data_IF_162282134321
#
_entry.id   IF_162282134321
#
_cell.length_a   1.000
_cell.length_b   1.000
_cell.length_c   1.000
_cell.angle_alpha   90.00
_cell.angle_beta   90.00
_cell.angle_gamma   90.00
#
_symmetry.space_group_name_H-M   'P 1'
#
loop_
_entity.id
_entity.type
_entity.pdbx_description
1 polymer ?
#
# COMPACT_ATOMS: atom_id res chain seq x y z
N UNK A 1 -3.75 19.59 15.81
CA UNK A 1 -4.92 18.84 16.40
C UNK A 1 -5.41 18.02 15.35
N UNK A 2 -5.23 16.64 15.46
CA UNK A 2 -5.45 15.50 14.53
C UNK A 2 -6.97 15.40 14.05
N UNK A 3 -7.33 15.65 12.47
CA UNK A 3 -8.99 15.51 12.06
C UNK A 3 -9.57 14.02 12.37
N UNK A 4 -10.54 13.80 12.92
CA UNK A 4 -11.60 12.69 12.32
C UNK A 4 -12.14 12.37 11.03
N UNK A 5 -11.83 11.58 10.10
CA UNK A 5 -12.66 11.33 9.10
C UNK A 5 -13.96 10.79 9.03
N UNK A 6 -14.97 11.36 8.16
CA UNK A 6 -16.34 11.07 8.37
C UNK A 6 -17.16 10.87 7.33
N UNK A 7 -17.77 9.81 7.55
CA UNK A 7 -18.28 8.86 6.38
C UNK A 7 -20.11 9.20 6.66
N UNK A 8 -20.22 9.55 5.02
CA UNK A 8 -22.29 9.49 5.20
C UNK A 8 -22.85 8.18 5.63
N UNK A 9 -24.29 8.19 6.00
CA UNK A 9 -25.00 7.24 5.97
C UNK A 9 -24.40 6.35 4.56
N UNK A 10 -24.70 7.23 3.41
CA UNK A 10 -24.57 6.30 1.88
C UNK A 10 -23.05 6.13 1.52
N UNK A 11 -22.10 6.16 2.60
CA UNK A 11 -21.21 5.57 2.27
C UNK A 11 -19.72 6.49 1.78
N UNK A 12 -20.63 7.65 1.37
CA UNK A 12 -19.53 8.47 0.91
C UNK A 12 -18.48 9.31 2.04
N UNK A 13 -17.24 10.02 1.68
CA UNK A 13 -16.26 10.59 2.44
C UNK A 13 -16.69 11.73 2.33
N UNK A 14 -16.90 12.36 3.09
CA UNK A 14 -17.54 13.78 4.00
C UNK A 14 -15.84 14.63 4.51
N UNK A 15 -16.18 15.60 4.77
CA UNK A 15 -14.87 16.96 5.21
C UNK A 15 -14.87 16.09 6.87
N UNK A 16 -13.72 15.59 7.39
CA UNK A 16 -12.72 15.70 8.39
C UNK A 16 -13.16 16.50 9.34
N UNK A 17 -13.66 16.28 11.12
CA UNK A 17 -13.92 16.92 11.48
C UNK A 17 -13.27 16.84 13.12
N UNK A 18 -12.93 17.96 13.93
CA UNK A 18 -13.09 18.10 14.74
C UNK A 18 -13.35 16.87 15.71
N UNK A 19 -12.10 16.07 16.68
CA UNK A 19 -12.23 15.04 17.36
C UNK A 19 -13.65 15.09 18.83
N UNK A 20 -13.29 16.32 19.09
CA UNK A 20 -15.11 16.98 20.27
C UNK A 20 -16.03 17.11 19.82
N UNK A 21 -16.08 16.92 18.15
CA UNK A 21 -17.29 17.15 17.67
C UNK A 21 -17.61 15.52 17.32
N UNK A 22 -16.92 14.90 16.82
CA UNK A 22 -17.12 13.38 16.09
C UNK A 22 -17.64 12.84 17.92
N UNK A 23 -17.00 12.84 19.14
CA UNK A 23 -17.31 12.53 20.09
C UNK A 23 -18.65 12.82 20.50
N UNK A 24 -19.07 13.94 20.41
CA UNK A 24 -20.24 14.53 20.60
C UNK A 24 -21.34 14.17 19.58
N UNK A 25 -21.09 13.87 18.88
CA UNK A 25 -21.99 12.92 17.62
C UNK A 25 -22.36 11.18 18.04
N UNK A 26 -21.53 10.77 18.21
CA UNK A 26 -21.20 9.49 18.81
C UNK A 26 -22.73 9.08 20.39
N UNK A 27 -22.28 10.36 21.17
CA UNK A 27 -23.02 10.42 22.46
C UNK A 27 -24.23 10.45 22.12
N UNK A 28 -24.73 11.47 21.62
CA UNK A 28 -25.95 11.53 21.19
C UNK A 28 -26.74 11.12 19.73
N UNK A 29 -25.85 9.16 19.62
CA UNK A 29 -26.88 8.70 18.50
C UNK A 29 -26.76 8.92 17.04
N UNK A 30 -25.92 10.10 16.82
CA UNK A 30 -26.24 10.63 15.48
C UNK A 30 -25.03 9.86 14.64
N UNK A 31 -24.01 9.46 15.03
CA UNK A 31 -22.71 8.95 14.68
C UNK A 31 -22.36 7.45 15.42
N UNK A 32 -21.92 6.80 14.11
CA UNK A 32 -20.72 5.56 15.32
C UNK A 32 -19.93 5.31 14.55
N UNK A 33 -18.76 4.84 15.50
CA UNK A 33 -17.68 4.86 15.84
C UNK A 33 -17.12 3.42 14.53
N UNK A 34 -15.81 3.58 13.27
CA UNK A 34 -15.82 2.32 12.80
C UNK A 34 -13.99 2.49 12.86
N UNK A 35 -13.45 1.49 12.00
CA UNK A 35 -12.03 1.45 11.75
C UNK A 35 -12.07 0.82 10.61
N UNK A 36 -11.02 0.94 9.49
CA UNK A 36 -10.42 0.96 8.41
C UNK A 36 -9.90 -0.13 8.34
N UNK A 37 -9.51 -1.07 7.28
CA UNK A 37 -8.34 -2.29 7.05
C UNK A 37 -6.71 -1.28 7.47
N UNK A 38 -6.54 -0.26 7.31
CA UNK A 38 -5.67 0.27 7.72
C UNK A 38 -5.40 0.62 9.64
N UNK A 39 -6.66 0.49 10.62
CA UNK A 39 -6.99 0.62 11.88
C UNK A 39 -6.78 1.96 12.75
N UNK A 40 -7.26 3.02 11.11
CA UNK A 40 -7.80 4.62 11.14
C UNK A 40 -8.88 4.33 12.03
N UNK A 41 -9.49 5.25 12.48
CA UNK A 41 -10.75 5.49 13.44
C UNK A 41 -11.32 6.68 12.66
N UNK A 42 -12.65 6.21 12.15
CA UNK A 42 -14.08 7.15 11.60
C UNK A 42 -15.15 6.98 12.04
N UNK A 43 -15.91 8.19 11.47
CA UNK A 43 -17.17 8.03 11.89
C UNK A 43 -17.99 7.77 11.12
N UNK A 44 -18.76 7.07 11.28
CA UNK A 44 -20.17 7.32 10.04
C UNK A 44 -21.42 7.53 10.74
N UNK A 45 -21.98 8.81 9.87
CA UNK A 45 -22.95 9.57 9.86
C UNK A 45 -24.77 8.63 9.91
N UNK A 46 -25.81 8.41 11.22
CA UNK A 46 -26.64 7.52 10.59
C UNK A 46 -27.64 8.42 9.80
N UNK A 47 -27.78 9.92 10.21
CA UNK A 47 -28.68 11.12 9.93
C UNK A 47 -28.22 11.83 8.79
N UNK A 48 -28.83 12.27 7.49
CA UNK A 48 -28.24 12.76 6.70
C UNK A 48 -27.88 14.36 7.16
N UNK A 49 -26.28 14.30 6.57
CA UNK A 49 -25.83 15.78 7.11
C UNK A 49 -26.39 16.71 6.66
N UNK A 50 -26.25 17.74 7.50
CA UNK A 50 -26.73 19.50 6.89
C UNK A 50 -26.09 20.27 6.29
N UNK A 51 -24.79 19.12 5.53
CA UNK A 51 -24.34 20.07 4.27
C UNK A 51 -23.32 18.93 3.91
N UNK A 52 -23.24 18.75 2.22
CA UNK A 52 -22.15 18.19 1.57
C UNK A 52 -20.96 18.37 1.48
N UNK A 53 -20.60 20.10 1.68
CA UNK A 53 -19.54 20.49 0.99
C UNK A 53 -18.16 19.92 1.62
N UNK A 54 -17.39 19.59 0.47
CA UNK A 54 -16.24 19.02 0.53
C UNK A 54 -15.28 20.22 -0.28
N UNK A 55 -13.90 20.17 0.60
CA UNK A 55 -13.02 20.97 -0.34
C UNK A 55 -11.29 19.93 -0.76
N UNK A 56 -10.94 20.31 -2.02
CA UNK A 56 -9.96 18.91 -2.43
C UNK A 56 -8.87 18.60 -1.05
N UNK A 57 -8.37 17.55 -0.91
CA UNK A 57 -7.68 17.04 -0.47
C UNK A 57 -6.55 16.67 -1.28
N UNK A 58 -5.20 16.55 -0.52
CA UNK A 58 -4.14 15.85 -1.50
C UNK A 58 -3.25 15.27 -0.68
N UNK A 59 -2.58 14.07 -1.35
CA UNK A 59 -2.18 13.14 -0.65
C UNK A 59 -0.37 13.40 -1.73
N UNK A 60 0.55 13.82 -0.48
CA UNK A 60 2.48 13.37 -0.82
C UNK A 60 2.58 11.99 -0.67
N UNK A 61 3.43 11.56 -1.26
CA UNK A 61 4.14 10.21 -1.05
C UNK A 61 5.48 10.77 -1.55
N UNK A 62 6.41 10.57 -0.65
CA UNK A 62 7.66 10.76 -0.73
C UNK A 62 8.48 9.38 -0.76
N UNK A 63 8.66 8.05 -1.90
CA UNK A 63 9.05 6.96 -1.86
C UNK A 63 10.44 6.76 -1.73
N UNK A 64 10.59 6.03 -0.64
CA UNK A 64 12.24 5.38 -0.28
C UNK A 64 12.33 3.90 -0.82
N UNK A 65 13.28 3.30 -0.43
CA UNK A 65 13.68 2.08 -0.75
C UNK A 65 13.72 1.22 0.85
N UNK A 66 13.42 1.85 1.77
CA UNK A 66 13.52 0.70 2.96
C UNK A 66 11.62 1.53 3.50
N UNK A 67 11.63 2.88 3.54
CA UNK A 67 10.86 3.59 4.18
C UNK A 67 9.48 4.57 2.77
N UNK A 68 8.58 4.53 2.96
CA UNK A 68 7.85 5.64 1.71
C UNK A 68 7.15 6.54 3.27
N UNK A 69 7.36 8.35 3.02
CA UNK A 69 6.78 8.81 3.74
C UNK A 69 5.03 8.70 2.83
N UNK A 70 3.97 9.15 2.99
CA UNK A 70 2.78 9.88 3.59
C UNK A 70 2.33 10.58 3.91
N UNK A 71 2.05 11.56 3.21
CA UNK A 71 0.89 13.05 4.04
C UNK A 71 0.17 13.39 3.18
N UNK A 72 -1.59 13.48 3.92
CA UNK A 72 -2.79 13.90 3.59
C UNK A 72 -2.90 15.05 4.03
N UNK A 73 -2.90 16.23 3.28
CA UNK A 73 -3.15 17.47 3.23
C UNK A 73 -4.07 18.36 2.90
N UNK A 74 -4.95 19.32 4.05
CA UNK A 74 -5.82 19.75 3.52
C UNK A 74 -5.05 20.99 3.39
N UNK A 75 -6.57 22.86 2.86
CA UNK A 75 -5.23 23.54 2.59
C UNK A 75 -5.29 24.12 3.89
N UNK A 76 -5.51 24.12 5.35
CA UNK A 76 -5.30 24.59 6.58
C UNK A 76 -4.98 23.72 7.71
N UNK A 77 -4.76 22.06 7.44
CA UNK A 77 -4.56 21.19 7.95
C UNK A 77 -3.92 19.63 7.54
N UNK A 78 -3.25 19.38 8.37
CA UNK A 78 -2.84 17.96 7.77
C UNK A 78 -3.20 16.96 8.77
N UNK A 79 -4.23 16.00 7.73
CA UNK A 79 -4.83 15.21 8.13
C UNK A 79 -4.23 13.86 8.52
N UNK A 80 -3.23 13.31 7.94
CA UNK A 80 -2.77 12.07 8.19
C UNK A 80 -1.48 12.07 7.53
N UNK A 81 -0.68 11.63 8.59
CA UNK A 81 0.70 11.19 8.37
C UNK A 81 1.35 9.56 8.40
N UNK A 82 2.25 9.45 7.75
CA UNK A 82 2.82 7.77 8.24
C UNK A 82 4.20 7.04 7.39
N UNK A 83 5.16 6.97 8.46
CA UNK A 83 6.26 6.52 7.22
C UNK A 83 5.66 4.91 7.15
N UNK A 84 5.50 4.56 5.96
CA UNK A 84 5.13 3.26 5.54
C UNK A 84 6.71 1.91 5.56
N UNK A 85 6.67 1.19 6.35
CA UNK A 85 7.68 0.09 6.39
C UNK A 85 7.36 -0.54 5.27
N UNK A 86 8.55 -0.74 4.21
CA UNK A 86 8.29 -0.95 2.86
C UNK A 86 8.82 -2.76 2.62
N UNK A 87 8.01 -3.67 1.83
CA UNK A 87 8.52 -4.95 1.81
C UNK A 87 10.11 -5.29 1.18
N UNK A 88 10.53 -4.50 1.13
CA UNK A 88 11.65 -4.12 0.18
C UNK A 88 13.08 -5.59 0.53
N UNK A 89 13.16 -5.62 1.70
CA UNK A 89 14.63 -6.64 2.17
C UNK A 89 13.69 -7.91 2.17
N UNK A 90 12.77 -7.88 2.77
CA UNK A 90 11.58 -8.96 2.73
C UNK A 90 11.61 -9.77 1.28
N UNK A 91 11.20 -9.39 0.17
CA UNK A 91 10.93 -9.73 -1.16
C UNK A 91 12.26 -9.97 -1.74
N UNK A 92 13.78 -9.16 -1.44
CA UNK A 92 14.81 -9.66 -2.09
C UNK A 92 15.30 -10.64 -1.46
N UNK A 93 15.11 -10.89 -0.06
CA UNK A 93 15.85 -12.25 0.50
C UNK A 93 14.73 -13.66 0.04
N UNK A 94 13.45 -13.13 -0.30
CA UNK A 94 12.97 -14.07 -1.05
C UNK A 94 13.40 -14.87 -2.72
N UNK A 95 13.87 -13.62 -2.84
CA UNK A 95 13.96 -13.95 -4.38
C UNK A 95 15.35 -14.68 -4.69
N UNK A 96 16.55 -13.91 -3.87
CA UNK A 96 17.87 -14.42 -3.78
C UNK A 96 17.85 -15.87 -3.62
N UNK A 97 16.75 -16.59 -1.99
CA UNK A 97 16.78 -17.82 -1.71
C UNK A 97 15.77 -18.79 -2.96
N UNK A 98 15.12 -18.36 -3.86
CA UNK A 98 14.20 -18.72 -4.70
C UNK A 98 15.47 -18.74 -6.19
N UNK A 99 16.22 -18.24 -6.43
CA UNK A 99 17.34 -18.40 -7.07
C UNK A 99 18.48 -19.06 -6.93
N UNK A 100 18.91 -19.02 -6.41
CA UNK A 100 19.83 -19.73 -4.89
C UNK A 100 19.34 -21.44 -4.93
N UNK A 101 18.23 -21.78 -4.61
CA UNK A 101 17.53 -22.86 -4.40
C UNK A 101 17.40 -23.48 -6.34
N UNK A 102 16.56 -22.68 -7.32
CA UNK A 102 16.97 -22.94 -8.76
C UNK A 102 18.44 -23.64 -9.18
N UNK A 103 19.31 -22.50 -9.04
CA UNK A 103 20.64 -22.89 -9.03
C UNK A 103 21.17 -24.31 -8.78
N UNK A 104 21.10 -24.33 -7.65
CA UNK A 104 21.08 -25.58 -6.91
C UNK A 104 20.65 -26.75 -7.63
N UNK A 105 19.49 -27.10 -7.82
CA UNK A 105 18.74 -28.24 -8.27
C UNK A 105 18.94 -27.86 -10.04
N UNK A 106 19.24 -27.15 -11.00
CA UNK A 106 20.12 -27.18 -12.06
C UNK A 106 21.19 -27.66 -11.92
N UNK A 107 22.12 -27.04 -11.48
CA UNK A 107 23.22 -27.60 -11.01
C UNK A 107 24.07 -29.04 -10.82
N UNK A 108 22.93 -29.75 -9.60
CA UNK A 108 22.99 -31.38 -9.89
C UNK A 108 22.27 -31.84 -10.91
N UNK A 109 21.46 -31.39 -12.01
CA UNK A 109 21.11 -32.26 -12.98
C UNK A 109 21.81 -32.29 -14.14
N UNK A 110 23.34 -31.16 -14.30
CA UNK A 110 24.13 -30.87 -14.98
C UNK A 110 25.27 -31.90 -15.07
N UNK A 111 25.33 -32.98 -15.97
CA UNK A 111 26.38 -33.59 -15.62
C UNK A 111 27.33 -33.33 -16.49
N UNK A 112 28.48 -33.34 -15.46
CA UNK A 112 29.75 -32.27 -16.17
C UNK A 112 30.76 -33.26 -16.73
N UNK A 113 30.43 -34.43 -17.26
CA UNK A 113 31.20 -35.29 -18.04
C UNK A 113 31.02 -35.70 -19.50
N UNK A 114 29.65 -34.92 -19.38
CA UNK A 114 29.35 -35.09 -20.82
C UNK A 114 30.03 -33.90 -21.33
N UNK A 115 30.55 -33.80 -22.90
CA UNK A 115 30.29 -32.77 -24.09
C UNK A 115 29.73 -31.90 -23.79
N UNK A 116 29.58 -30.35 -23.75
CA UNK A 116 29.19 -29.15 -23.43
C UNK A 116 27.48 -29.37 -24.20
N UNK A 117 27.70 -29.95 -25.46
CA UNK A 117 26.10 -29.90 -26.27
C UNK A 117 25.41 -30.73 -26.26
N UNK A 118 25.59 -31.80 -25.46
CA UNK A 118 25.13 -33.37 -24.84
C UNK A 118 24.66 -32.86 -23.12
N UNK A 119 25.38 -31.97 -22.60
CA UNK A 119 24.66 -31.55 -21.04
C UNK A 119 22.84 -31.04 -21.40
N UNK A 120 22.40 -31.77 -19.95
CA UNK A 120 21.69 -31.07 -19.50
C UNK A 120 21.28 -29.83 -19.18
N UNK A 121 21.78 -28.71 -20.05
CA UNK A 121 21.55 -27.11 -19.70
C UNK A 121 21.06 -26.84 -20.38
N UNK A 122 20.30 -25.94 -19.76
CA UNK A 122 19.55 -24.85 -20.74
C UNK A 122 20.18 -24.14 -21.46
N UNK A 123 19.78 -24.29 -22.74
CA UNK A 123 20.29 -23.30 -23.75
C UNK A 123 20.46 -21.89 -23.87
N UNK A 124 21.66 -21.22 -24.33
CA UNK A 124 21.51 -19.59 -24.14
C UNK A 124 20.36 -19.13 -24.49
N UNK A 125 19.07 -18.83 -24.27
CA UNK A 125 17.06 -17.98 -24.55
C UNK A 125 17.62 -16.27 -24.48
N UNK A 126 18.84 -15.87 -25.80
CA UNK A 126 18.64 -14.53 -25.51
C UNK A 126 17.46 -13.73 -25.94
N UNK A 127 16.64 -14.35 -26.99
CA UNK A 127 15.56 -13.68 -27.24
C UNK A 127 14.40 -13.68 -26.49
N UNK A 128 14.25 -14.48 -25.14
CA UNK A 128 13.13 -14.18 -24.10
C UNK A 128 13.80 -13.31 -22.76
N UNK A 129 14.48 -12.35 -22.56
CA UNK A 129 15.15 -11.43 -22.02
C UNK A 129 14.95 -9.98 -22.42
N UNK A 130 14.39 -9.41 -23.39
CA UNK A 130 13.89 -8.10 -23.64
C UNK A 130 12.76 -7.79 -22.81
N UNK A 131 11.92 -8.92 -21.68
CA UNK A 131 10.64 -7.89 -20.96
C UNK A 131 11.31 -7.13 -20.49
N UNK A 132 11.32 -5.36 -20.31
CA UNK A 132 10.99 -4.65 -19.48
C UNK A 132 10.23 -4.94 -18.16
N UNK A 133 10.74 -5.71 -17.37
CA UNK A 133 9.85 -5.57 -15.94
C UNK A 133 10.64 -5.49 -14.51
N UNK A 134 9.12 -4.39 -14.01
CA UNK A 134 9.58 -4.04 -13.16
C UNK A 134 9.77 -4.99 -12.09
N UNK A 135 11.38 -4.65 -11.17
CA UNK A 135 11.66 -5.46 -10.08
C UNK A 135 10.84 -5.97 -9.58
N UNK A 136 10.40 -7.60 -9.01
CA UNK A 136 9.92 -8.04 -7.98
C UNK A 136 9.74 -6.59 -6.66
N UNK A 137 10.81 -6.76 -6.20
CA UNK A 137 10.55 -5.42 -5.03
C UNK A 137 10.27 -4.15 -5.24
N UNK A 138 10.48 -3.72 -6.59
CA UNK A 138 10.67 -2.30 -6.53
C UNK A 138 8.45 -2.37 -6.73
N UNK A 139 7.90 -3.30 -7.54
CA UNK A 139 6.62 -3.29 -7.53
C UNK A 139 6.33 -3.56 -6.50
N UNK A 140 6.20 -4.44 -5.57
CA UNK A 140 5.87 -4.58 -4.05
C UNK A 140 5.47 -3.38 -3.20
N UNK A 141 6.96 -2.47 -3.31
CA UNK A 141 6.89 -1.12 -2.16
C UNK A 141 5.43 -0.13 -3.10
N UNK A 142 5.64 -0.24 -4.70
CA UNK A 142 4.55 0.26 -5.53
C UNK A 142 3.11 0.30 -5.02
N UNK A 143 3.25 -1.27 -4.44
CA UNK A 143 1.65 -1.90 -4.52
C UNK A 143 0.81 -0.95 -3.45
N UNK A 144 2.37 -1.71 -2.16
CA UNK A 144 2.12 -1.11 -0.74
C UNK A 144 1.53 0.43 -0.40
N UNK A 145 2.01 1.21 -0.92
CA UNK A 145 1.75 3.06 -1.57
C UNK A 145 0.45 3.03 -2.11
N UNK A 146 0.09 2.39 -2.92
CA UNK A 146 -1.22 2.41 -3.90
C UNK A 146 -3.00 1.70 -3.19
N UNK A 147 -2.30 0.59 -2.04
CA UNK A 147 -3.02 0.10 -1.16
C UNK A 147 -3.36 1.29 -0.16
N UNK A 148 -2.09 1.38 0.37
CA UNK A 148 -2.68 2.68 1.61
C UNK A 148 -3.23 3.93 1.26
N UNK A 149 -2.91 4.46 0.33
CA UNK A 149 -3.69 5.40 -0.88
C UNK A 149 -4.82 5.20 -1.04
N UNK A 150 -5.16 4.26 -1.29
CA UNK A 150 -6.70 3.98 -1.84
C UNK A 150 -7.45 3.40 -0.68
N UNK A 151 -7.30 2.73 0.19
CA UNK A 151 -7.60 2.57 1.73
C UNK A 151 -8.04 3.83 2.21
N UNK A 152 -6.86 5.19 2.47
CA UNK A 152 -6.98 6.36 3.07
C UNK A 152 -7.87 7.13 2.09
N UNK A 153 -8.36 6.67 0.63
CA UNK A 153 -9.55 7.41 -0.24
C UNK A 153 -10.73 7.14 0.46
N UNK A 154 -10.83 6.00 0.83
CA UNK A 154 -12.53 6.17 1.05
C UNK A 154 -12.68 6.32 2.38
N UNK A 155 -12.45 6.85 2.96
CA UNK A 155 -12.51 7.77 4.21
C UNK A 155 -12.55 9.10 4.25
#
# INVERSE_FOLDING_TARGET
>A
MQRVPVISKDNQPLMPTKPSRARRWIKEGKAFGQFNDLGIFYIQLTETPSSDQTQPISVGIDPGKLFSGIGVQSSLYTLWTAHLELPFKRVRERMDKRRLMRRARRGRRINRKLPFELRAHRQKRFSNRKQSKLAPSIRANRQLEIRVVSELSKI
#
